data_IF_833379781969
#
_entry.id   IF_833379781969
#
_cell.length_a   1.000
_cell.length_b   1.000
_cell.length_c   1.000
_cell.angle_alpha   90.00
_cell.angle_beta   90.00
_cell.angle_gamma   90.00
#
_symmetry.space_group_name_H-M   'P 1'
#
loop_
_entity.id
_entity.type
_entity.pdbx_description
1 polymer ?
#
# COMPACT_ATOMS: atom_id res chain seq x y z
N UNK A 1 -3.84 10.37 -3.39
CA UNK A 1 -3.28 9.56 -2.86
C UNK A 1 -3.37 9.85 -1.21
N UNK A 2 -3.12 9.01 0.07
CA UNK A 2 -3.85 9.34 0.96
C UNK A 2 -2.74 10.19 2.10
N UNK A 3 -2.85 11.27 2.46
CA UNK A 3 -2.05 12.22 2.63
C UNK A 3 -1.38 11.66 4.42
N UNK A 4 -2.21 10.57 5.08
CA UNK A 4 -2.00 10.38 6.08
C UNK A 4 -1.08 9.14 6.35
N UNK A 5 -0.33 8.91 5.11
CA UNK A 5 0.32 7.15 5.24
C UNK A 5 2.08 8.45 4.73
N UNK A 6 2.95 7.29 5.04
CA UNK A 6 4.23 7.88 5.91
C UNK A 6 4.39 7.44 4.06
N UNK A 7 5.51 9.11 4.00
CA UNK A 7 6.03 9.94 2.52
C UNK A 7 7.02 8.74 2.16
N UNK A 8 7.23 7.81 2.61
CA UNK A 8 8.15 6.72 1.85
C UNK A 8 7.19 5.57 1.14
N UNK A 9 6.14 5.57 1.84
CA UNK A 9 4.85 4.41 0.96
C UNK A 9 4.57 5.48 -0.62
N UNK A 10 4.64 7.04 0.14
CA UNK A 10 3.95 7.85 -1.07
C UNK A 10 4.67 7.92 -2.06
N UNK A 11 5.88 7.97 -2.43
CA UNK A 11 6.81 8.28 -3.00
C UNK A 11 6.97 6.81 -3.53
N UNK A 12 6.92 5.70 -3.00
CA UNK A 12 7.04 4.22 -3.67
C UNK A 12 5.74 3.83 -4.85
N UNK A 13 4.33 4.57 -4.26
CA UNK A 13 3.10 4.52 -5.04
C UNK A 13 4.04 5.13 -6.12
N UNK A 14 4.52 6.45 -6.13
CA UNK A 14 4.64 7.51 -7.23
C UNK A 14 5.17 7.19 -8.12
N UNK A 15 6.31 6.21 -7.71
CA UNK A 15 7.45 5.97 -8.77
C UNK A 15 7.32 4.55 -9.57
N UNK A 16 6.25 4.07 -8.61
CA UNK A 16 5.41 2.42 -9.37
C UNK A 16 4.77 2.97 -10.58
N UNK A 17 3.60 3.88 -10.10
CA UNK A 17 2.74 4.61 -11.13
C UNK A 17 3.50 5.26 -12.21
N UNK A 18 4.38 6.16 -12.36
CA UNK A 18 5.44 6.66 -13.47
C UNK A 18 5.76 6.04 -14.20
N UNK A 19 6.32 4.56 -13.76
CA UNK A 19 7.52 3.51 -13.83
C UNK A 19 6.47 2.77 -14.64
N UNK A 20 5.47 2.29 -14.36
CA UNK A 20 4.69 1.29 -15.18
C UNK A 20 4.01 2.37 -16.56
N UNK A 21 4.15 3.48 -16.55
CA UNK A 21 3.88 4.12 -18.11
C UNK A 21 5.19 4.41 -18.43
N UNK A 22 6.23 4.24 -18.08
CA UNK A 22 6.98 4.72 -18.76
C UNK A 22 7.49 6.39 -18.54
N UNK A 23 7.19 7.06 -18.09
CA UNK A 23 7.21 8.43 -17.45
C UNK A 23 8.21 8.92 -16.98
N UNK A 24 8.92 9.29 -17.36
CA UNK A 24 10.25 10.32 -16.51
C UNK A 24 9.60 11.25 -15.88
N UNK A 25 10.50 11.61 -14.51
CA UNK A 25 10.37 12.78 -13.81
C UNK A 25 11.44 13.11 -13.32
N UNK A 26 11.33 14.40 -12.31
CA UNK A 26 12.35 15.45 -11.87
C UNK A 26 11.61 15.12 -10.43
N UNK A 27 12.77 15.28 -9.12
CA UNK A 27 12.55 15.79 -7.83
C UNK A 27 11.23 17.15 -7.86
N UNK A 28 11.97 17.81 -8.26
CA UNK A 28 11.55 18.98 -8.56
C UNK A 28 9.94 19.14 -8.85
N UNK A 29 9.92 18.41 -9.97
CA UNK A 29 8.14 18.01 -10.03
C UNK A 29 7.58 17.39 -9.32
N UNK A 30 8.22 16.75 -9.20
CA UNK A 30 7.44 15.38 -8.10
C UNK A 30 7.02 16.01 -6.77
N UNK A 31 7.30 17.25 -6.56
CA UNK A 31 7.58 17.89 -5.28
C UNK A 31 6.40 18.63 -5.53
N UNK A 32 5.84 18.70 -6.86
CA UNK A 32 4.89 19.97 -7.26
C UNK A 32 3.61 18.93 -7.52
N UNK A 33 3.26 18.03 -7.85
CA UNK A 33 2.33 17.31 -8.06
C UNK A 33 1.17 16.84 -6.89
N UNK A 34 0.22 16.35 -7.04
CA UNK A 34 -0.78 16.43 -6.40
C UNK A 34 -1.27 15.84 -5.12
N UNK A 35 -0.27 14.11 -5.92
CA UNK A 35 -0.08 13.37 -5.14
C UNK A 35 1.69 13.57 -3.89
N UNK A 36 2.16 13.94 -4.23
CA UNK A 36 3.40 14.05 -3.47
C UNK A 36 3.06 15.37 -3.03
N UNK A 37 2.45 16.59 -2.99
CA UNK A 37 2.18 17.76 -2.69
C UNK A 37 2.34 17.42 -0.55
N UNK A 38 3.10 18.63 -0.36
CA UNK A 38 3.49 18.44 1.16
C UNK A 38 4.34 18.25 1.39
N UNK A 39 5.21 17.03 0.58
CA UNK A 39 6.28 16.40 0.81
C UNK A 39 7.82 17.43 0.47
N UNK A 40 8.55 17.90 1.40
CA UNK A 40 9.53 19.02 1.07
C UNK A 40 10.17 17.74 -0.30
N UNK A 41 10.97 18.97 -1.15
CA UNK A 41 11.62 18.58 -2.08
C UNK A 41 12.91 17.49 -1.63
N UNK A 42 13.79 17.83 -0.86
CA UNK A 42 14.93 17.62 0.04
C UNK A 42 14.64 15.73 0.38
N UNK A 43 13.61 15.85 1.03
CA UNK A 43 12.52 14.20 1.64
C UNK A 43 11.89 13.66 0.61
N UNK A 44 11.65 13.86 -0.54
CA UNK A 44 11.90 13.39 -1.81
C UNK A 44 13.07 12.54 -2.27
N UNK A 45 13.63 13.35 -2.71
CA UNK A 45 15.23 13.04 -3.30
C UNK A 45 15.99 12.26 -2.40
N UNK A 46 15.78 12.32 -0.97
CA UNK A 46 16.14 11.19 0.16
C UNK A 46 15.69 9.81 0.20
N UNK A 47 14.51 10.16 0.09
CA UNK A 47 13.64 8.67 -0.25
C UNK A 47 13.95 8.03 -1.98
N UNK A 48 14.32 8.90 -2.83
CA UNK A 48 14.44 8.16 -3.77
C UNK A 48 15.78 7.83 -4.24
N UNK A 49 16.80 8.35 -3.56
CA UNK A 49 17.86 8.01 -3.54
C UNK A 49 18.27 6.44 -2.46
N UNK A 50 17.20 6.15 -1.45
CA UNK A 50 17.16 5.13 -0.75
C UNK A 50 16.61 4.02 -1.42
N UNK A 51 15.35 4.03 -2.23
CA UNK A 51 14.19 2.78 -2.78
C UNK A 51 14.43 2.89 -3.96
N UNK A 52 15.31 3.45 -5.02
CA UNK A 52 15.08 3.04 -6.39
C UNK A 52 16.94 3.11 -7.25
N UNK A 53 16.66 2.29 -7.90
CA UNK A 53 18.02 2.24 -8.88
C UNK A 53 18.65 3.38 -9.47
N UNK A 54 19.85 3.12 -10.07
CA UNK A 54 19.97 4.46 -10.65
C UNK A 54 18.90 4.94 -12.05
N UNK A 55 18.59 5.85 -11.45
CA UNK A 55 17.84 6.39 -13.08
C UNK A 55 18.34 6.44 -14.85
N UNK A 56 19.59 6.81 -14.81
CA UNK A 56 19.67 7.21 -15.77
C UNK A 56 21.48 6.63 -15.85
N UNK A 57 21.44 5.29 -15.63
CA UNK A 57 22.81 5.01 -15.51
C UNK A 57 23.90 5.82 -14.40
N UNK A 58 25.59 5.31 -14.25
CA UNK A 58 26.51 4.97 -13.41
C UNK A 58 26.32 6.13 -12.70
N UNK A 59 26.68 7.08 -11.37
CA UNK A 59 26.63 8.24 -10.68
C UNK A 59 24.71 9.13 -10.73
N UNK A 60 23.97 8.71 -11.58
CA UNK A 60 22.62 9.41 -12.04
C UNK A 60 22.13 9.83 -10.61
N UNK A 61 21.97 9.12 -9.20
CA UNK A 61 21.22 8.54 -8.47
C UNK A 61 21.48 9.52 -7.40
N UNK A 62 23.10 9.97 -7.10
CA UNK A 62 23.86 11.06 -6.21
C UNK A 62 23.57 12.58 -7.15
N UNK A 63 23.56 12.48 -8.79
CA UNK A 63 23.36 13.65 -9.53
C UNK A 63 21.95 14.08 -9.49
N UNK A 64 20.70 13.38 -9.49
CA UNK A 64 19.13 13.36 -9.81
C UNK A 64 18.65 13.52 -8.59
N UNK A 65 19.42 13.48 -7.01
CA UNK A 65 19.13 13.45 -5.94
C UNK A 65 20.06 14.69 -5.32
N UNK A 66 20.94 15.45 -5.61
CA UNK A 66 21.11 16.27 -4.67
C UNK A 66 20.61 18.00 -5.04
N UNK A 67 20.09 18.02 -3.70
CA UNK A 67 19.23 19.48 -4.76
C UNK A 67 20.22 20.46 -4.02
N UNK A 68 20.31 20.94 -4.64
CA UNK A 68 21.66 22.30 -4.83
C UNK A 68 21.67 23.36 -5.32
N UNK A 69 22.53 24.33 -6.05
CA UNK A 69 22.35 25.93 -7.11
C UNK A 69 22.77 25.31 -7.93
N UNK A 70 23.20 24.02 -8.59
CA UNK A 70 23.26 23.19 -9.83
C UNK A 70 22.12 22.71 -10.54
N UNK A 71 20.71 22.95 -9.36
CA UNK A 71 19.55 22.10 -10.05
C UNK A 71 19.35 20.41 -10.81
N UNK A 72 20.23 20.31 -10.72
CA UNK A 72 20.35 18.78 -11.17
C UNK A 72 19.62 18.08 -11.19
N UNK A 73 18.96 18.17 -9.65
CA UNK A 73 17.71 17.57 -9.61
C UNK A 73 16.17 18.01 -9.70
N UNK A 74 15.78 19.07 -10.98
CA UNK A 74 15.06 19.19 -11.47
C UNK A 74 15.15 18.92 -13.22
N UNK A 75 15.92 18.01 -13.46
CA UNK A 75 16.47 16.85 -14.68
C UNK A 75 15.40 15.76 -14.31
N UNK A 76 14.93 15.35 -15.53
CA UNK A 76 13.91 13.81 -15.60
C UNK A 76 14.92 12.91 -15.49
N UNK A 77 14.65 11.60 -14.49
CA UNK A 77 15.25 10.65 -14.49
C UNK A 77 14.27 9.59 -14.69
N UNK A 78 14.96 8.31 -14.96
CA UNK A 78 14.17 7.42 -14.79
C UNK A 78 13.96 6.15 -14.36
N UNK A 79 13.45 6.42 -12.97
CA UNK A 79 12.96 6.07 -11.45
C UNK A 79 12.64 5.06 -12.05
N UNK A 80 13.08 3.57 -11.18
CA UNK A 80 12.46 2.15 -11.00
C UNK A 80 12.90 2.05 -9.31
N UNK A 81 11.91 0.98 -8.78
CA UNK A 81 12.58 0.74 -7.56
C UNK A 81 13.50 -0.48 -7.59
N UNK A 82 14.40 -0.20 -6.78
CA UNK A 82 15.41 -1.25 -6.41
C UNK A 82 14.41 -3.14 -5.79
N UNK A 83 15.06 -4.02 -6.32
CA UNK A 83 14.46 -5.41 -5.87
C UNK A 83 13.63 -5.12 -4.42
N UNK A 84 14.78 -4.52 -3.61
CA UNK A 84 14.09 -4.82 -1.98
C UNK A 84 13.12 -3.72 -1.72
N UNK A 85 12.82 -2.36 -1.99
CA UNK A 85 11.81 -2.02 -2.00
C UNK A 85 10.82 -2.26 -2.75
N UNK A 86 11.16 -2.84 -3.99
CA UNK A 86 10.04 -3.42 -4.46
C UNK A 86 8.61 -4.55 -3.86
N UNK A 87 9.89 -5.72 -3.16
CA UNK A 87 9.25 -6.66 -3.08
C UNK A 87 8.60 -6.41 -1.15
N UNK A 88 9.34 -5.34 -0.42
CA UNK A 88 8.97 -4.62 0.41
C UNK A 88 7.75 -4.35 0.13
N UNK A 89 7.54 -3.09 -0.57
CA UNK A 89 6.26 -3.12 -1.24
C UNK A 89 4.98 -4.19 -1.40
N UNK A 90 5.62 -5.24 -2.05
CA UNK A 90 4.36 -6.08 -1.85
C UNK A 90 4.04 -7.05 -1.07
N UNK A 91 4.78 -7.03 -0.17
CA UNK A 91 4.91 -7.45 1.23
C UNK A 91 3.68 -6.64 2.13
N UNK A 92 4.64 -5.21 2.31
CA UNK A 92 3.15 -4.51 3.04
C UNK A 92 1.86 -4.58 2.26
N UNK A 93 1.75 -4.25 1.15
CA UNK A 93 0.14 -4.90 0.32
C UNK A 93 0.01 -6.21 0.55
N UNK A 94 0.66 -7.28 1.17
CA UNK A 94 0.03 -8.79 0.96
C UNK A 94 -0.21 -8.65 2.58
N UNK A 95 0.47 -7.96 3.64
CA UNK A 95 -0.01 -7.79 5.02
C UNK A 95 -1.25 -7.07 5.52
N UNK A 96 -1.77 -5.76 4.49
CA UNK A 96 -3.16 -5.11 4.53
C UNK A 96 -4.30 -5.76 4.02
N UNK A 97 -3.92 -6.81 2.84
CA UNK A 97 -4.62 -7.58 2.58
C UNK A 97 -5.12 -8.74 3.37
N UNK A 98 -3.69 -9.49 3.90
CA UNK A 98 -4.21 -10.07 4.73
C UNK A 98 -4.77 -9.93 6.79
N UNK A 99 -4.71 -8.39 6.65
CA UNK A 99 -5.57 -8.26 7.71
C UNK A 99 -6.93 -7.74 7.35
N UNK A 100 -6.93 -7.60 6.07
CA UNK A 100 -8.88 -7.53 5.74
C UNK A 100 -9.27 -8.46 5.50
N UNK A 101 -8.36 -9.49 5.12
CA UNK A 101 -9.40 -11.01 5.36
C UNK A 101 -9.60 -11.45 6.23
N UNK A 102 -8.82 -11.12 7.43
CA UNK A 102 -8.41 -11.63 8.76
C UNK A 102 -9.57 -11.29 9.77
N UNK A 103 -9.87 -9.66 9.42
CA UNK A 103 -11.46 -9.19 10.11
C UNK A 103 -12.53 -9.69 9.19
N UNK A 104 -12.76 -9.82 8.00
CA UNK A 104 -13.59 -10.69 7.29
C UNK A 104 -13.72 -12.04 7.53
N UNK A 105 -12.93 -12.80 8.14
CA UNK A 105 -12.81 -14.21 8.47
C UNK A 105 -13.63 -13.89 9.72
N UNK A 106 -13.02 -13.21 10.14
CA UNK A 106 -13.48 -13.32 12.07
C UNK A 106 -15.06 -12.63 12.50
N UNK A 107 -15.47 -12.14 11.08
CA UNK A 107 -16.92 -11.50 11.25
C UNK A 107 -18.00 -12.65 10.21
N UNK A 108 -17.45 -13.46 9.66
CA UNK A 108 -17.63 -14.78 8.52
C UNK A 108 -17.82 -16.13 10.13
N UNK A 109 -16.77 -16.21 10.65
CA UNK A 109 -16.84 -16.92 12.22
C UNK A 109 -18.35 -16.76 13.25
N UNK A 110 -18.29 -15.41 13.67
CA UNK A 110 -19.06 -15.05 13.99
C UNK A 110 -20.39 -15.28 13.71
N UNK A 111 -20.95 -15.15 12.52
CA UNK A 111 -22.07 -15.25 12.06
C UNK A 111 -22.62 -16.95 11.88
N UNK A 112 -21.58 -17.29 11.62
CA UNK A 112 -21.60 -19.46 11.20
C UNK A 112 -22.21 -19.56 12.28
N UNK A 113 -21.04 -19.39 13.55
CA UNK A 113 -21.71 -19.51 15.14
C UNK A 113 -23.10 -19.17 15.64
N UNK A 114 -23.20 -17.69 15.28
CA UNK A 114 -24.95 -17.88 15.24
C UNK A 114 -25.78 -18.51 15.15
N UNK A 115 -25.29 -18.62 13.44
CA UNK A 115 -26.32 -19.43 12.57
C UNK A 115 -26.55 -20.96 13.18
N UNK A 116 -25.35 -21.43 13.20
CA UNK A 116 -25.21 -23.02 14.12
C UNK A 116 -26.25 -22.94 15.54
N UNK A 117 -26.33 -22.14 16.72
CA UNK A 117 -26.56 -21.68 17.64
C UNK A 117 -28.34 -21.55 16.98
N UNK A 118 -28.24 -20.87 16.31
CA UNK A 118 -30.05 -20.54 16.30
C UNK A 118 -31.13 -22.14 15.55
N UNK A 119 -29.98 -22.81 14.25
CA UNK A 119 -30.76 -24.12 14.05
C UNK A 119 -30.83 -24.99 14.92
N UNK A 120 -29.74 -25.07 15.94
CA UNK A 120 -29.51 -25.76 16.81
C UNK A 120 -30.96 -26.01 18.01
N UNK A 121 -31.19 -24.38 18.22
CA UNK A 121 -32.53 -24.06 19.30
C UNK A 121 -33.79 -24.08 18.57
N UNK A 122 -33.80 -24.05 17.05
CA UNK A 122 -34.63 -24.38 16.06
C UNK A 122 -35.06 -26.04 16.31
N UNK A 123 -34.14 -26.91 16.42
CA UNK A 123 -34.39 -28.34 16.22
C UNK A 123 -34.63 -28.91 17.47
N UNK A 124 -34.02 -28.63 18.86
CA UNK A 124 -34.67 -28.83 19.80
C UNK A 124 -35.88 -28.18 20.37
N UNK A 125 -36.76 -26.87 19.84
CA UNK A 125 -38.27 -26.53 20.16
C UNK A 125 -38.46 -27.46 19.23
N UNK A 126 -38.25 -27.93 17.90
CA UNK A 126 -39.30 -29.10 17.02
C UNK A 126 -39.45 -30.07 18.03
N UNK A 127 -38.37 -30.47 18.27
CA UNK A 127 -38.59 -31.89 19.23
C UNK A 127 -39.26 -32.00 20.24
N UNK A 128 -39.21 -30.78 21.54
CA UNK A 128 -39.50 -30.90 22.41
C UNK A 128 -41.86 -30.08 21.95
N UNK A 129 -41.99 -29.44 21.32
CA UNK A 129 -43.60 -29.19 20.47
C UNK A 129 -44.01 -31.06 19.95
N UNK A 130 -43.14 -31.72 19.38
CA UNK A 130 -43.68 -32.89 19.05
C UNK A 130 -43.71 -34.01 19.99
N UNK A 131 -42.97 -33.49 21.20
CA UNK A 131 -43.15 -34.58 22.57
C UNK A 131 -44.39 -34.23 22.96
N UNK A 132 -45.09 -33.18 23.07
CA UNK A 132 -45.57 -32.48 24.09
C UNK A 132 -47.48 -33.13 23.28
N UNK A 133 -47.44 -33.07 21.36
CA UNK A 133 -48.81 -33.41 21.08
C UNK A 133 -48.75 -34.98 21.20
N UNK A 134 -47.98 -35.31 22.03
CA UNK A 134 -48.22 -37.00 22.14
C UNK A 134 -49.19 -37.49 23.36
N UNK A 135 -49.02 -36.44 24.51
CA UNK A 135 -49.38 -36.45 25.76
C UNK A 135 -50.62 -35.57 26.18
#
# INVERSE_FOLDING_TARGET
>A
MDKTVPDVLRVTEFVLEKAKIREEFSVSEAAKTDELNGINVYRIAEILSQICLEPNGPNSMRELTTVDSTYSHSNPGNWTLSPEAYFGYLSYQSNLHAEKANKNARNATWVALVTLIVTLALWVSDKFQAAERWF
#
